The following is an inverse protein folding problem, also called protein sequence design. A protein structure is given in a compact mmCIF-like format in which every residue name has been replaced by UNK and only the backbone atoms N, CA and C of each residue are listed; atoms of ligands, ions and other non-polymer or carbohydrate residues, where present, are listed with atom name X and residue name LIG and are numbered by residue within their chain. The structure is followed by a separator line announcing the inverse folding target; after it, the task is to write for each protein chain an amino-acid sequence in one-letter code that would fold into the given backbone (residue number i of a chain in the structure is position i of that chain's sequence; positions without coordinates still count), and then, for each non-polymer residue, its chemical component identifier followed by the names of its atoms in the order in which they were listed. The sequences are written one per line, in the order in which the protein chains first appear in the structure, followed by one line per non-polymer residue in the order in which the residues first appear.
data_IF_840612875003
#
_entry.id   IF_840612875003
#
_cell.length_a   1.000
_cell.length_b   1.000
_cell.length_c   1.000
_cell.angle_alpha   90.00
_cell.angle_beta   90.00
_cell.angle_gamma   90.00
#
_symmetry.space_group_name_H-M   'P 1'
#
loop_
_entity.id
_entity.type
_entity.pdbx_description
1 polymer ?
#
# COMPACT_ATOMS: atom_id res chain seq x y z
N UNK A 1 -0.17 -12.42 -15.28
CA UNK A 1 -0.40 -11.70 -14.42
C UNK A 1 0.06 -12.21 -12.85
N UNK A 2 -0.36 -13.18 -12.50
CA UNK A 2 -0.71 -13.79 -11.17
C UNK A 2 1.12 -13.53 -10.69
N UNK A 3 1.82 -13.76 -11.30
CA UNK A 3 3.17 -13.90 -10.87
C UNK A 3 3.80 -12.64 -10.22
N UNK A 4 3.72 -11.84 -10.99
CA UNK A 4 4.60 -10.41 -10.59
C UNK A 4 3.81 -10.17 -8.89
N UNK A 5 2.47 -10.09 -9.22
CA UNK A 5 1.76 -9.72 -8.02
C UNK A 5 2.05 -10.62 -6.52
N UNK A 6 2.47 -11.64 -6.57
CA UNK A 6 3.16 -12.55 -5.79
C UNK A 6 4.72 -11.85 -5.43
N UNK A 7 5.25 -11.64 -6.00
CA UNK A 7 6.70 -11.16 -6.24
C UNK A 7 6.73 -10.23 -4.58
N UNK A 8 5.55 -9.01 -5.29
CA UNK A 8 5.73 -8.07 -4.75
C UNK A 8 4.91 -8.35 -3.04
N UNK A 9 3.98 -9.26 -3.24
CA UNK A 9 3.71 -9.16 -1.72
C UNK A 9 4.89 -10.20 -0.89
N UNK A 10 5.76 -11.24 -1.43
CA UNK A 10 6.61 -11.82 -0.98
C UNK A 10 8.44 -10.62 -0.57
N UNK A 11 8.42 -9.45 -1.17
CA UNK A 11 8.96 -8.30 -1.14
C UNK A 11 8.80 -7.57 0.10
N UNK A 12 6.93 -6.90 0.43
CA UNK A 12 6.47 -6.98 1.50
C UNK A 12 6.72 -7.53 2.60
N UNK A 13 6.11 -9.30 2.55
CA UNK A 13 6.80 -9.79 4.37
C UNK A 13 8.07 -9.51 4.64
N UNK A 14 8.78 -10.12 3.15
CA UNK A 14 10.98 -9.95 3.98
C UNK A 14 10.73 -8.74 4.33
N UNK A 15 10.70 -7.63 3.88
CA UNK A 15 10.70 -5.88 4.51
C UNK A 15 10.13 -6.03 5.72
N UNK A 16 9.09 -6.34 5.68
CA UNK A 16 8.09 -6.14 7.21
C UNK A 16 8.57 -6.72 8.12
N UNK A 17 9.19 -8.23 8.14
CA UNK A 17 10.16 -9.38 8.85
C UNK A 17 11.88 -8.58 9.19
N UNK A 18 11.96 -7.57 8.62
CA UNK A 18 13.47 -6.74 9.50
C UNK A 18 13.43 -6.73 10.49
N UNK A 19 12.31 -5.60 10.22
CA UNK A 19 11.26 -4.95 12.10
C UNK A 19 12.76 -3.71 12.07
N UNK A 20 13.30 -3.26 10.67
CA UNK A 20 13.97 -1.94 11.15
C UNK A 20 13.57 -1.01 10.69
N UNK A 21 12.50 -1.47 10.12
CA UNK A 21 11.84 0.08 8.92
C UNK A 21 10.49 0.48 9.49
N UNK A 22 10.69 1.98 9.08
CA UNK A 22 9.44 2.66 9.81
C UNK A 22 8.55 2.85 9.07
N UNK A 23 8.82 2.48 7.56
CA UNK A 23 7.59 2.23 6.34
C UNK A 23 8.03 1.67 5.34
N UNK A 24 6.93 1.66 4.31
CA UNK A 24 7.04 0.35 3.33
C UNK A 24 6.50 1.30 2.02
N UNK A 25 7.07 1.88 1.07
CA UNK A 25 6.49 2.87 0.01
C UNK A 25 6.55 2.27 -1.01
N UNK A 26 5.01 2.03 -1.77
CA UNK A 26 5.53 1.32 -3.06
C UNK A 26 5.06 2.81 -4.11
N UNK A 27 5.13 2.92 -5.17
CA UNK A 27 4.91 4.15 -6.20
C UNK A 27 4.32 3.83 -7.30
N UNK A 28 3.14 4.92 -8.03
CA UNK A 28 3.07 4.62 -9.28
C UNK A 28 4.15 5.24 -10.00
N UNK A 29 4.78 4.78 -10.82
CA UNK A 29 5.90 5.39 -11.31
C UNK A 29 5.47 5.66 -12.85
N UNK A 30 4.35 5.55 -13.11
CA UNK A 30 3.45 6.33 -14.84
C UNK A 30 2.45 7.51 -14.00
N UNK A 31 1.66 7.54 -13.05
CA UNK A 31 0.62 8.46 -12.99
C UNK A 31 -0.63 7.19 -13.53
N UNK A 32 -0.32 6.43 -14.23
CA UNK A 32 -1.63 6.48 -14.85
C UNK A 32 -2.64 4.89 -13.97
N UNK A 33 -2.26 4.54 -12.70
CA UNK A 33 -3.37 3.96 -11.46
C UNK A 33 -4.54 4.55 -11.44
N UNK A 34 -5.60 4.36 -11.59
CA UNK A 34 -6.87 4.94 -10.89
C UNK A 34 -6.75 4.79 -9.72
N UNK A 35 -7.32 5.92 -8.62
CA UNK A 35 -7.38 6.17 -7.43
C UNK A 35 -7.83 4.73 -6.48
N UNK A 36 -8.62 3.83 -7.32
CA UNK A 36 -9.39 2.47 -6.75
C UNK A 36 -8.11 1.47 -6.97
N UNK A 37 -7.52 1.12 -8.14
CA UNK A 37 -6.57 0.48 -8.13
C UNK A 37 -5.88 0.71 -7.12
N UNK A 38 -4.94 2.19 -6.84
CA UNK A 38 -4.24 2.50 -5.76
C UNK A 38 -4.45 1.94 -4.71
N UNK A 39 -5.76 2.41 -3.84
CA UNK A 39 -6.47 1.71 -2.53
C UNK A 39 -6.26 0.05 -2.59
N UNK A 40 -6.79 -0.65 -3.53
CA UNK A 40 -6.78 -1.90 -3.56
C UNK A 40 -5.61 -2.28 -3.24
N UNK A 41 -4.61 -2.36 -3.84
CA UNK A 41 -2.78 -2.20 -3.89
C UNK A 41 -2.64 -2.21 -2.02
N UNK A 42 -2.93 -0.76 -1.57
CA UNK A 42 -2.62 -0.25 -0.52
C UNK A 42 -3.26 -0.85 0.67
N UNK A 43 -4.51 -1.78 0.26
CA UNK A 43 -5.05 -2.91 1.33
C UNK A 43 -4.36 -4.00 1.39
N UNK A 44 -4.22 -4.25 0.28
CA UNK A 44 -3.82 -5.55 0.27
C UNK A 44 -2.40 -5.56 1.05
N UNK A 45 -1.42 -4.33 0.76
CA UNK A 45 -0.24 -4.57 1.23
C UNK A 45 -0.75 -4.29 2.53
N UNK A 46 -1.44 -3.60 3.36
CA UNK A 46 -1.42 -3.57 4.74
C UNK A 46 -1.84 -4.77 5.45
N UNK A 47 -2.74 -5.49 4.33
CA UNK A 47 -3.11 -6.95 4.98
C UNK A 47 -1.42 -8.21 5.65
N UNK A 48 -0.83 -7.82 4.08
CA UNK A 48 0.43 -8.67 4.49
C UNK A 48 1.48 -7.74 5.99
N UNK A 49 1.41 -6.68 5.91
CA UNK A 49 1.95 -6.18 6.88
C UNK A 49 1.24 -6.52 8.46
N UNK A 50 0.07 -6.45 8.45
CA UNK A 50 -0.80 -6.85 9.82
C UNK A 50 -0.48 -8.57 9.52
N UNK A 51 -0.21 -9.62 8.94
CA UNK A 51 -0.42 -10.37 9.00
C UNK A 51 1.09 -10.98 9.34
N UNK A 52 2.11 -9.92 9.51
CA UNK A 52 3.27 -10.05 10.38
C UNK A 52 3.40 -9.25 11.36
N UNK A 53 2.37 -8.68 11.60
CA UNK A 53 2.32 -7.26 13.33
C UNK A 53 3.36 -6.61 13.42
N UNK A 54 3.74 -6.35 11.77
CA UNK A 54 4.28 -5.36 11.65
C UNK A 54 3.83 -3.86 12.02
N UNK A 55 4.15 -3.00 12.56
CA UNK A 55 4.12 -1.29 13.29
C UNK A 55 4.23 -0.27 12.37
N UNK A 56 5.56 -0.34 11.52
CA UNK A 56 5.30 0.79 10.32
C UNK A 56 4.74 1.05 9.73
N UNK A 57 4.60 1.99 8.72
CA UNK A 57 3.43 3.28 7.82
C UNK A 57 3.92 2.74 6.57
N UNK A 58 2.88 2.28 6.23
CA UNK A 58 2.58 2.56 4.25
C UNK A 58 2.35 3.70 3.85
N UNK A 59 3.51 4.13 3.22
CA UNK A 59 3.37 5.58 2.35
C UNK A 59 2.82 5.17 0.34
N UNK A 60 2.28 6.11 0.01
CA UNK A 60 2.01 6.31 -1.31
C UNK A 60 2.19 7.23 -2.20
N UNK A 61 3.05 6.85 -2.92
CA UNK A 61 3.30 8.23 -3.75
C UNK A 61 3.01 8.18 -4.92
N UNK A 62 2.22 9.23 -5.76
CA UNK A 62 1.35 9.36 -6.77
C UNK A 62 2.07 10.31 -7.63
N UNK A 63 2.63 9.52 -8.98
CA UNK A 63 3.26 10.49 -9.84
C UNK A 63 1.84 11.31 -10.68
N UNK A 64 1.98 12.65 -10.48
CA UNK A 64 0.83 13.71 -11.01
C UNK A 64 0.88 14.01 -12.62
N UNK A 65 0.28 13.04 -13.38
CA UNK A 65 -0.30 12.99 -14.64
C UNK A 65 -1.61 13.70 -15.54
N UNK A 66 -2.61 12.67 -14.29
CA UNK A 66 -3.82 13.07 -14.96
C UNK A 66 -4.84 14.00 -13.57
N UNK A 67 -4.32 14.56 -12.68
CA UNK A 67 -4.65 14.82 -11.62
C UNK A 67 -5.69 14.05 -10.42
N UNK A 68 -4.67 13.05 -10.22
CA UNK A 68 -5.77 11.89 -9.14
C UNK A 68 -4.95 11.95 -7.91
N UNK A 69 -3.77 12.76 -7.41
CA UNK A 69 -3.72 12.80 -6.35
C UNK A 69 -3.90 12.96 -5.41
N UNK A 70 -5.38 13.30 -5.16
CA UNK A 70 -6.11 14.03 -4.30
C UNK A 70 -7.42 12.74 -3.89
N UNK A 71 -8.11 12.54 -5.06
CA UNK A 71 -8.38 11.25 -5.53
C UNK A 71 -8.26 9.89 -4.59
N UNK A 72 -6.47 9.49 -5.26
CA UNK A 72 -6.44 8.41 -4.62
C UNK A 72 -5.49 9.01 -3.20
N UNK A 73 -5.43 9.72 -2.47
CA UNK A 73 -5.25 9.92 -0.99
C UNK A 73 -6.17 10.08 -0.34
N UNK A 74 -7.33 10.30 -1.10
CA UNK A 74 -8.85 9.88 -0.61
C UNK A 74 -9.09 8.32 -0.49
N UNK A 75 -8.88 7.91 -1.59
CA UNK A 75 -8.96 6.20 -1.47
C UNK A 75 -8.25 5.37 -0.84
N UNK A 76 -7.28 5.73 -0.23
CA UNK A 76 -6.16 5.20 0.13
C UNK A 76 -6.14 5.52 1.89
N UNK A 77 -6.91 6.30 2.04
CA UNK A 77 -7.17 6.38 3.48
C UNK A 77 -7.95 5.88 3.95
N UNK A 78 -7.19 5.07 5.06
CA UNK A 78 -7.75 3.60 6.15
C UNK A 78 -9.01 4.60 6.29
N UNK A 79 -10.45 3.60 5.90
CA UNK A 79 -11.35 3.60 6.22
C UNK A 79 -10.97 3.44 7.85
N UNK A 80 -10.64 3.83 8.90
CA UNK A 80 -10.89 3.38 10.09
C UNK A 80 -11.79 2.31 10.42
N UNK A 81 -12.05 1.40 10.37
CA UNK A 81 -12.80 0.21 10.58
C UNK A 81 -12.97 0.55 11.95
N UNK A 82 -14.09 0.37 12.69
CA UNK A 82 -13.86 0.87 14.49
C UNK A 82 -13.93 -0.86 14.91
N UNK A 83 -12.47 -0.80 15.35
CA UNK A 83 -12.24 -2.15 16.13
C UNK A 83 -13.02 -1.75 16.92
N UNK A 84 -13.97 -2.90 17.33
CA UNK A 84 -15.26 -3.42 17.92
C UNK A 84 -14.45 -3.55 19.08
N UNK A 85 -13.96 -2.71 20.20
CA UNK A 85 -14.13 -3.11 21.73
C UNK A 85 -14.90 -3.10 22.40
#
# INVERSE_FOLDING_TARGET
MQTQSKRVFHAVDFLARLNLLFGIMFEDQRGKSLPKECATWAKFICKVMDSVNWKGHLLVQVHEKFGYMDATALAVRPTITPSKR
#
